data_IF_394834246091
#
_entry.id   IF_394834246091
#
_cell.length_a   1.000
_cell.length_b   1.000
_cell.length_c   1.000
_cell.angle_alpha   90.00
_cell.angle_beta   90.00
_cell.angle_gamma   90.00
#
_symmetry.space_group_name_H-M   'P 1'
#
loop_
_entity.id
_entity.type
_entity.pdbx_description
1 polymer ?
#
# COMPACT_ATOMS: atom_id res chain seq x y z
N UNK A 1 16.13 3.23 -24.43
CA UNK A 1 15.70 2.65 -23.35
C UNK A 1 16.60 2.60 -22.81
N UNK A 2 17.00 2.53 -21.12
CA UNK A 2 17.42 1.49 -20.51
C UNK A 2 17.61 0.60 -20.41
N UNK A 3 18.60 -0.47 -20.40
CA UNK A 3 18.70 -1.67 -20.36
C UNK A 3 18.02 -2.25 -19.03
N UNK A 4 17.27 -3.30 -18.83
CA UNK A 4 17.17 -3.93 -17.52
C UNK A 4 17.94 -4.17 -16.26
N UNK A 5 19.20 -4.37 -17.04
CA UNK A 5 20.30 -4.45 -15.58
C UNK A 5 20.95 -3.02 -15.30
N UNK A 6 20.91 -2.19 -16.19
CA UNK A 6 20.90 -0.59 -15.41
C UNK A 6 20.13 -0.84 -14.93
N UNK A 7 18.77 -0.35 -15.02
CA UNK A 7 17.68 -0.44 -14.17
C UNK A 7 17.96 -0.88 -12.76
N UNK A 8 18.20 -2.27 -12.97
CA UNK A 8 18.15 -3.02 -11.58
C UNK A 8 19.44 -2.34 -10.68
N UNK A 9 20.74 -1.76 -11.13
CA UNK A 9 21.46 -1.24 -10.30
C UNK A 9 20.86 0.15 -10.17
N UNK A 10 20.41 1.03 -10.48
CA UNK A 10 20.19 2.05 -10.12
C UNK A 10 18.73 1.50 -8.94
N UNK A 11 18.03 0.44 -8.69
CA UNK A 11 17.46 0.05 -8.39
C UNK A 11 17.32 -0.47 -7.05
N UNK A 12 18.64 -1.07 -6.94
CA UNK A 12 19.19 -1.22 -5.76
C UNK A 12 20.08 -0.68 -5.06
N UNK A 13 20.84 0.70 -5.97
CA UNK A 13 21.07 1.86 -5.03
C UNK A 13 19.86 3.06 -4.30
N UNK A 14 19.33 3.08 -4.79
CA UNK A 14 17.45 3.41 -4.10
C UNK A 14 17.38 2.55 -2.80
N UNK A 15 16.99 1.10 -3.19
CA UNK A 15 17.23 -0.11 -1.83
C UNK A 15 17.80 0.26 -0.75
N UNK A 16 18.90 0.87 -0.95
CA UNK A 16 20.67 0.54 0.01
C UNK A 16 20.05 1.76 0.60
N UNK A 17 19.84 2.74 0.11
CA UNK A 17 19.23 3.83 1.06
C UNK A 17 17.94 4.20 1.53
N UNK A 18 16.66 3.65 1.06
CA UNK A 18 15.56 3.76 1.15
C UNK A 18 15.94 2.38 2.64
N UNK A 19 16.40 1.10 2.50
CA UNK A 19 15.94 -0.12 3.60
C UNK A 19 16.72 -0.34 4.11
N UNK A 20 18.43 -0.05 4.00
CA UNK A 20 19.16 -0.52 4.67
C UNK A 20 20.53 0.39 5.10
N UNK A 21 20.46 1.48 4.63
CA UNK A 21 21.68 2.25 5.00
C UNK A 21 21.53 2.67 7.20
N UNK A 22 20.74 2.06 7.47
CA UNK A 22 20.90 2.24 8.96
C UNK A 22 21.35 0.72 9.51
N UNK A 23 20.91 -0.24 8.72
CA UNK A 23 21.81 -1.70 9.07
C UNK A 23 22.96 -1.62 8.68
N UNK A 24 23.59 -1.11 7.03
CA UNK A 24 24.90 -1.57 6.75
C UNK A 24 25.50 -0.69 7.65
N UNK A 25 25.11 0.47 8.45
CA UNK A 25 26.17 1.70 9.26
C UNK A 25 26.45 1.28 10.61
N UNK A 26 25.40 1.12 10.88
CA UNK A 26 24.81 0.85 12.24
C UNK A 26 25.22 -0.46 13.21
N UNK A 27 26.04 -1.08 13.69
CA UNK A 27 25.82 -2.90 13.88
C UNK A 27 25.26 -2.82 15.42
N UNK A 28 23.92 -3.50 14.69
CA UNK A 28 22.60 -4.07 15.80
C UNK A 28 22.61 -5.54 16.37
N UNK A 29 22.85 -5.79 17.01
CA UNK A 29 23.12 -7.57 18.16
C UNK A 29 21.10 -7.23 17.44
N UNK A 30 20.90 -8.64 17.33
CA UNK A 30 19.10 -8.90 17.11
C UNK A 30 18.52 -9.64 18.09
N UNK A 31 19.79 -10.24 18.87
CA UNK A 31 19.86 -10.69 20.44
C UNK A 31 19.39 -10.55 21.58
N UNK A 32 20.02 -8.41 21.74
CA UNK A 32 19.33 -7.86 22.98
C UNK A 32 18.62 -6.46 22.31
N UNK A 33 17.96 -5.48 22.93
CA UNK A 33 17.46 -4.51 22.69
C UNK A 33 18.86 -3.60 22.45
N UNK A 34 19.42 -2.56 21.57
CA UNK A 34 20.21 -1.93 21.12
C UNK A 34 20.52 -0.49 23.12
N UNK A 35 21.43 -0.54 22.79
CA UNK A 35 21.23 0.92 24.37
C UNK A 35 20.60 2.34 23.53
N UNK A 36 19.65 2.99 24.32
CA UNK A 36 19.31 4.75 23.89
C UNK A 36 20.12 5.35 22.47
N UNK A 37 21.77 5.35 22.83
CA UNK A 37 22.45 6.07 22.14
C UNK A 37 22.58 5.63 20.72
N UNK A 38 22.70 4.08 20.59
CA UNK A 38 23.17 2.75 19.36
C UNK A 38 21.29 3.61 18.46
N UNK A 39 20.21 3.12 19.56
CA UNK A 39 18.96 3.21 18.88
C UNK A 39 18.82 4.26 17.78
N UNK A 40 19.62 5.87 18.85
CA UNK A 40 19.23 6.86 18.03
C UNK A 40 20.15 6.71 16.53
N UNK A 41 21.55 6.54 16.93
CA UNK A 41 22.12 6.71 16.13
C UNK A 41 22.00 5.48 14.74
N UNK A 42 21.28 4.66 15.02
CA UNK A 42 20.30 3.97 14.11
C UNK A 42 19.25 4.47 13.24
N UNK A 43 18.72 5.21 14.08
CA UNK A 43 17.22 5.96 13.64
C UNK A 43 18.03 7.18 12.63
N UNK A 44 19.01 7.60 13.23
CA UNK A 44 19.34 9.29 12.25
C UNK A 44 19.93 8.37 11.08
N UNK A 45 20.70 7.29 11.31
CA UNK A 45 21.51 6.96 10.06
C UNK A 45 20.21 6.47 8.95
N UNK A 46 19.03 5.91 9.32
CA UNK A 46 17.93 5.27 8.35
C UNK A 46 17.04 6.72 7.83
N UNK A 47 17.08 7.49 8.49
CA UNK A 47 16.78 8.96 8.35
C UNK A 47 17.52 9.59 7.28
N UNK A 48 18.65 9.93 7.34
CA UNK A 48 19.93 10.36 6.62
C UNK A 48 19.76 9.15 4.64
N UNK A 49 19.89 7.60 5.40
CA UNK A 49 19.32 7.20 3.63
C UNK A 49 17.88 7.55 3.56
N UNK A 50 16.90 7.37 3.99
CA UNK A 50 15.87 8.13 3.48
C UNK A 50 15.81 9.13 2.64
N UNK A 51 16.55 10.68 3.11
CA UNK A 51 16.63 11.86 2.50
C UNK A 51 17.66 11.34 1.24
N UNK A 52 18.63 10.54 0.76
CA UNK A 52 19.38 10.87 0.14
C UNK A 52 18.31 9.75 -0.94
N UNK A 53 17.60 8.40 -1.10
CA UNK A 53 16.87 7.70 -1.78
C UNK A 53 15.81 8.86 -1.93
N UNK A 54 14.79 9.45 -1.14
CA UNK A 54 14.07 10.55 -1.44
C UNK A 54 14.44 11.42 -3.27
N UNK A 55 15.79 11.68 -2.98
CA UNK A 55 16.19 12.38 -4.04
C UNK A 55 16.55 11.81 -5.34
N UNK A 56 16.60 10.35 -5.08
CA UNK A 56 17.46 9.37 -6.44
C UNK A 56 15.74 9.34 -6.67
N UNK A 57 14.94 8.43 -6.24
CA UNK A 57 13.48 8.89 -6.40
C UNK A 57 12.76 9.72 -6.83
N UNK A 58 13.12 10.99 -7.04
CA UNK A 58 12.50 12.23 -7.42
C UNK A 58 13.05 12.43 -8.80
N UNK A 59 14.56 11.76 -9.22
CA UNK A 59 15.10 12.09 -10.11
C UNK A 59 14.71 11.01 -11.52
N UNK A 60 14.30 9.82 -10.32
CA UNK A 60 14.14 8.39 -11.49
C UNK A 60 12.77 8.34 -12.31
N UNK A 61 11.93 9.19 -10.90
CA UNK A 61 10.32 9.74 -11.66
C UNK A 61 10.10 10.71 -12.35
N UNK A 62 11.14 11.93 -12.46
CA UNK A 62 11.03 12.58 -13.33
C UNK A 62 11.96 11.83 -15.15
N UNK A 63 12.29 11.03 -15.12
CA UNK A 63 13.20 10.73 -15.81
C UNK A 63 12.03 9.30 -16.79
N UNK A 64 10.91 8.81 -15.91
CA UNK A 64 10.28 7.86 -15.99
C UNK A 64 9.56 8.71 -16.61
N UNK A 65 9.09 9.63 -16.33
CA UNK A 65 7.58 10.74 -16.99
C UNK A 65 7.85 11.38 -17.91
N UNK A 66 9.25 11.72 -18.71
CA UNK A 66 9.46 12.40 -19.79
C UNK A 66 9.68 11.40 -20.63
N UNK A 67 9.98 10.10 -20.68
CA UNK A 67 9.70 9.07 -21.40
C UNK A 67 8.78 8.54 -22.02
N UNK A 68 7.76 8.68 -20.58
CA UNK A 68 6.72 8.37 -21.18
C UNK A 68 6.10 9.19 -22.15
N UNK A 69 5.57 10.52 -21.41
CA UNK A 69 5.41 11.58 -22.69
C UNK A 69 5.63 11.51 -24.01
N UNK A 70 7.14 10.62 -24.26
CA UNK A 70 7.91 10.62 -25.59
C UNK A 70 7.13 9.46 -26.38
N UNK A 71 7.19 7.94 -25.43
CA UNK A 71 6.50 7.32 -26.34
C UNK A 71 5.19 7.21 -26.71
N UNK A 72 4.64 8.01 -25.59
CA UNK A 72 2.95 8.34 -26.05
C UNK A 72 2.24 9.06 -27.19
N UNK A 73 3.76 10.34 -27.58
CA UNK A 73 3.93 11.02 -28.46
C UNK A 73 3.89 9.85 -29.65
N UNK A 74 5.37 9.21 -29.64
CA UNK A 74 5.36 8.73 -30.69
C UNK A 74 4.40 7.36 -31.29
N UNK A 75 3.89 6.92 -30.33
CA UNK A 75 2.13 5.96 -30.44
C UNK A 75 1.50 6.78 -31.08
N UNK A 76 1.20 8.10 -30.63
CA UNK A 76 0.08 9.10 -31.46
C UNK A 76 0.86 8.96 -32.79
N UNK A 77 1.84 9.31 -33.29
CA UNK A 77 2.30 9.53 -34.76
C UNK A 77 2.33 8.10 -35.12
N UNK A 78 2.99 6.73 -34.94
CA UNK A 78 2.49 5.36 -35.09
C UNK A 78 1.54 5.19 -35.34
N UNK A 79 0.21 5.42 -34.77
CA UNK A 79 -1.06 4.95 -34.91
C UNK A 79 -1.87 6.27 -35.87
N UNK A 80 -0.97 7.03 -36.74
CA UNK A 80 -1.71 8.18 -36.99
C UNK A 80 -1.11 7.66 -38.98
N UNK A 81 -0.11 6.95 -38.46
CA UNK A 81 0.74 6.33 -39.89
C UNK A 81 0.16 4.99 -40.15
N UNK A 82 -1.01 4.28 -39.05
CA UNK A 82 -1.33 2.79 -39.62
C UNK A 82 0.18 1.86 -39.12
N UNK A 83 0.99 2.57 -38.47
CA UNK A 83 2.38 1.45 -38.01
C UNK A 83 1.67 0.56 -36.83
N UNK A 84 2.43 -0.84 -37.00
CA UNK A 84 2.28 -1.46 -35.84
C UNK A 84 3.12 -0.97 -34.47
N UNK A 85 1.92 -0.72 -33.67
CA UNK A 85 2.43 0.24 -32.38
C UNK A 85 2.69 -1.31 -30.93
N UNK A 86 2.58 -2.34 -31.07
CA UNK A 86 3.20 -3.69 -30.17
C UNK A 86 4.04 -2.86 -29.48
N UNK A 87 5.48 -2.50 -30.36
CA UNK A 87 6.71 -2.60 -29.55
C UNK A 87 6.71 -1.39 -28.47
N UNK A 88 6.21 -0.05 -29.16
CA UNK A 88 5.40 1.56 -28.30
C UNK A 88 5.17 0.98 -26.84
N UNK A 89 3.99 -0.02 -27.36
CA UNK A 89 3.05 -0.54 -26.12
C UNK A 89 3.87 -0.72 -25.17
N UNK A 90 4.54 -2.10 -25.46
CA UNK A 90 5.79 -2.87 -24.34
C UNK A 90 6.53 -2.01 -23.38
N UNK A 91 6.68 -1.24 -24.60
CA UNK A 91 8.29 -0.32 -24.33
C UNK A 91 7.42 0.84 -22.58
N UNK A 92 6.21 1.23 -23.32
CA UNK A 92 5.61 1.99 -22.06
C UNK A 92 4.88 0.91 -20.75
N UNK A 93 4.38 -0.28 -21.03
CA UNK A 93 4.16 -1.15 -20.17
C UNK A 93 5.46 -1.19 -19.19
N UNK A 94 6.58 -1.19 -19.61
CA UNK A 94 8.02 -1.92 -19.47
C UNK A 94 8.24 -0.48 -18.28
N UNK A 95 8.14 0.94 -18.93
CA UNK A 95 8.15 2.27 -18.14
C UNK A 95 7.32 2.22 -16.67
N UNK A 96 5.73 1.76 -17.71
CA UNK A 96 4.52 2.15 -16.12
C UNK A 96 5.17 1.08 -15.01
N UNK A 97 6.35 -0.34 -15.36
CA UNK A 97 6.68 -1.42 -14.79
C UNK A 97 7.62 -0.57 -13.45
N UNK A 98 8.22 0.05 -14.22
CA UNK A 98 9.82 0.51 -13.94
C UNK A 98 9.14 1.75 -12.53
N UNK A 99 7.91 2.44 -13.02
CA UNK A 99 7.40 3.57 -12.59
C UNK A 99 6.83 2.87 -11.04
N UNK A 100 6.10 1.47 -11.03
CA UNK A 100 5.52 0.96 -9.48
C UNK A 100 6.84 0.56 -8.48
N UNK A 101 8.19 0.16 -9.46
CA UNK A 101 9.00 -0.62 -8.82
C UNK A 101 9.35 0.46 -7.72
N UNK A 102 9.66 2.10 -8.38
CA UNK A 102 10.43 3.28 -7.29
C UNK A 102 9.31 3.73 -6.27
N UNK A 103 7.93 3.65 -7.31
CA UNK A 103 7.01 4.39 -5.63
C UNK A 103 6.86 3.33 -4.82
N UNK A 104 7.30 1.84 -5.36
CA UNK A 104 7.38 1.31 -3.93
C UNK A 104 8.90 1.00 -2.81
N UNK A 105 9.69 1.79 -3.58
CA UNK A 105 10.76 2.22 -2.43
C UNK A 105 10.01 3.73 -1.66
N UNK A 106 9.30 4.49 -2.06
CA UNK A 106 8.77 5.25 -1.59
C UNK A 106 7.97 5.13 -0.63
N UNK A 107 7.00 4.25 -0.63
CA UNK A 107 6.16 3.29 0.10
C UNK A 107 7.19 2.80 1.50
N UNK A 108 8.19 2.19 0.82
CA UNK A 108 8.78 1.27 2.06
C UNK A 108 9.43 2.58 2.85
N UNK A 109 10.03 3.60 2.60
CA UNK A 109 9.80 4.80 3.67
C UNK A 109 8.80 4.90 4.11
N UNK A 110 7.34 5.23 3.52
CA UNK A 110 6.45 5.74 4.38
C UNK A 110 6.11 4.49 5.21
N UNK A 111 6.10 3.03 5.06
CA UNK A 111 5.68 1.95 5.83
C UNK A 111 6.69 2.29 7.35
N UNK A 112 8.32 2.29 6.65
CA UNK A 112 8.81 2.21 8.42
C UNK A 112 8.65 3.78 8.83
N UNK A 113 8.00 4.92 8.53
CA UNK A 113 7.71 6.10 9.35
C UNK A 113 6.49 5.47 9.88
N UNK A 114 5.41 4.76 9.56
CA UNK A 114 4.65 4.83 10.23
C UNK A 114 4.29 3.37 11.03
N UNK A 115 5.48 2.71 11.12
CA UNK A 115 5.99 1.59 11.92
C UNK A 115 5.39 0.47 11.33
N UNK A 116 4.96 -0.10 10.23
CA UNK A 116 3.87 -0.85 9.77
C UNK A 116 2.84 -1.06 9.73
N UNK A 117 2.08 0.23 10.52
CA UNK A 117 0.71 -0.18 10.75
C UNK A 117 0.01 0.45 9.33
N UNK A 118 -0.18 -0.65 9.13
CA UNK A 118 -1.83 -1.01 7.90
C UNK A 118 -2.51 0.02 8.27
N UNK A 119 -2.96 0.28 9.33
CA UNK A 119 -3.90 1.05 9.50
C UNK A 119 -4.43 2.70 9.12
N UNK A 120 -2.94 3.12 9.53
CA UNK A 120 -2.42 4.27 9.49
C UNK A 120 -2.41 4.19 7.72
N UNK A 121 -1.65 4.08 6.57
CA UNK A 121 -1.85 3.54 5.59
C UNK A 121 -3.19 3.75 4.77
N UNK A 122 -4.23 3.05 5.31
CA UNK A 122 -5.52 3.46 4.95
C UNK A 122 -5.92 4.49 5.10
N UNK A 123 -5.46 5.47 5.71
CA UNK A 123 -5.96 6.84 6.23
C UNK A 123 -5.84 7.68 5.79
N UNK A 124 -4.32 7.18 5.14
CA UNK A 124 -3.55 8.68 3.79
C UNK A 124 -4.32 7.61 2.69
N UNK A 125 -4.73 7.09 2.04
CA UNK A 125 -5.31 6.04 0.85
C UNK A 125 -6.66 6.77 0.65
N UNK A 126 -6.92 7.93 -0.72
CA UNK A 126 -8.38 8.42 -1.09
C UNK A 126 -8.42 6.96 -2.11
N UNK A 127 -7.65 6.35 -2.32
CA UNK A 127 -8.07 5.42 -4.00
C UNK A 127 -8.37 6.70 -5.05
N UNK A 128 -7.54 7.93 -4.96
CA UNK A 128 -7.19 8.70 -6.29
C UNK A 128 -5.87 8.17 -7.20
N UNK A 129 -6.05 8.88 -8.57
CA UNK A 129 -4.81 8.79 -9.22
C UNK A 129 -3.63 9.29 -9.22
N UNK A 130 -2.47 9.22 -8.80
CA UNK A 130 -1.34 9.74 -8.68
C UNK A 130 -1.32 10.63 -9.83
N UNK A 131 -0.61 11.98 -9.22
CA UNK A 131 -0.71 13.48 -9.72
C UNK A 131 0.41 13.18 -10.95
N UNK A 132 0.37 14.07 -12.35
CA UNK A 132 1.54 13.94 -13.33
C UNK A 132 2.81 14.93 -12.29
N UNK A 133 3.98 14.61 -12.35
CA UNK A 133 4.98 15.15 -11.42
C UNK A 133 5.29 16.41 -12.25
N UNK A 134 5.72 16.34 -13.92
CA UNK A 134 5.73 17.10 -15.18
C UNK A 134 4.95 18.43 -14.62
N UNK A 135 3.89 18.41 -14.51
CA UNK A 135 3.03 19.58 -14.02
C UNK A 135 2.42 19.51 -13.12
N UNK A 136 3.57 19.24 -11.81
CA UNK A 136 3.26 19.76 -10.27
C UNK A 136 4.31 20.81 -9.95
N UNK A 137 4.24 21.29 -9.17
CA UNK A 137 5.18 22.14 -8.31
C UNK A 137 5.97 21.85 -7.29
N UNK A 138 6.59 20.72 -8.09
CA UNK A 138 7.76 19.34 -7.27
C UNK A 138 8.68 20.21 -6.97
N UNK A 139 9.32 21.29 -7.73
CA UNK A 139 10.19 21.64 -7.45
C UNK A 139 10.57 22.32 -5.78
N UNK A 140 8.95 23.19 -5.62
CA UNK A 140 8.46 23.97 -4.25
C UNK A 140 8.65 22.92 -3.14
N UNK A 141 8.25 21.62 -3.10
CA UNK A 141 7.50 20.69 -2.73
C UNK A 141 9.38 20.24 -2.35
N UNK A 142 9.72 19.88 -3.10
CA UNK A 142 11.49 19.51 -2.70
C UNK A 142 12.07 20.70 -2.22
N UNK A 143 11.82 21.46 -2.20
CA UNK A 143 12.57 23.16 -1.52
C UNK A 143 12.27 23.00 -0.18
N UNK A 144 10.73 23.07 0.09
CA UNK A 144 9.88 23.06 1.40
C UNK A 144 10.77 21.44 2.27
N UNK A 145 10.91 20.21 2.09
CA UNK A 145 11.09 19.34 2.26
C UNK A 145 12.58 19.61 2.55
N UNK A 146 13.20 20.02 1.98
CA UNK A 146 15.03 19.97 2.60
C UNK A 146 15.08 20.58 3.37
N UNK A 147 14.56 22.28 3.17
CA UNK A 147 13.60 23.23 4.58
C UNK A 147 13.67 22.42 5.93
N UNK A 148 12.83 20.72 5.63
CA UNK A 148 12.17 20.32 6.79
C UNK A 148 12.99 19.47 7.45
N UNK A 149 13.67 18.95 6.55
CA UNK A 149 14.61 17.84 6.76
C UNK A 149 16.37 18.33 7.36
N UNK A 150 16.20 19.24 7.40
CA UNK A 150 17.82 20.27 7.95
C UNK A 150 17.92 20.70 8.87
N UNK A 151 15.78 20.57 9.62
CA UNK A 151 16.08 21.14 11.41
C UNK A 151 16.30 20.30 12.31
N UNK A 152 15.62 19.18 12.79
CA UNK A 152 16.15 18.13 13.79
C UNK A 152 16.78 16.87 13.03
N UNK A 153 17.91 15.94 13.73
CA UNK A 153 18.08 14.98 13.09
C UNK A 153 17.19 13.61 12.94
N UNK A 154 16.01 13.89 14.34
CA UNK A 154 15.02 12.93 13.98
C UNK A 154 14.00 13.21 13.36
N UNK A 155 13.76 14.11 12.86
CA UNK A 155 12.65 14.78 12.09
C UNK A 155 13.08 14.61 10.89
N UNK A 156 11.57 13.76 9.78
CA UNK A 156 11.89 13.72 8.27
C UNK A 156 10.73 13.74 7.68
N UNK A 157 10.44 14.33 6.39
CA UNK A 157 9.24 15.19 5.52
C UNK A 157 9.63 14.10 4.35
N UNK A 158 8.64 13.46 4.25
CA UNK A 158 8.49 12.57 2.92
C UNK A 158 7.28 13.69 1.59
N UNK A 159 7.90 13.18 0.57
CA UNK A 159 7.45 13.93 -0.96
C UNK A 159 5.61 12.31 -0.60
N UNK A 160 4.72 13.78 -0.52
CA UNK A 160 3.62 12.10 -0.56
C UNK A 160 3.38 11.77 -1.91
N UNK A 161 3.49 12.41 -3.03
CA UNK A 161 3.31 12.48 -4.51
C UNK A 161 4.53 11.35 -4.65
N UNK A 162 5.36 10.86 -4.28
CA UNK A 162 6.10 9.69 -4.55
C UNK A 162 5.56 8.07 -4.10
N UNK A 163 4.74 8.48 -3.09
CA UNK A 163 4.18 6.85 -3.10
C UNK A 163 3.17 6.62 -3.88
N UNK A 164 2.52 5.85 -3.40
CA UNK A 164 1.39 4.92 -3.94
C UNK A 164 -0.13 4.97 -3.50
N UNK A 165 0.26 5.19 -1.72
CA UNK A 165 -0.59 5.15 -0.52
C UNK A 165 -0.93 6.66 -0.13
N UNK A 166 0.27 8.06 -0.42
CA UNK A 166 -0.08 9.02 0.93
C UNK A 166 -0.64 9.61 -0.26
N UNK A 167 -1.96 9.58 -0.25
CA UNK A 167 -2.80 10.95 -1.59
C UNK A 167 -3.41 12.20 -0.66
N UNK A 168 -2.90 12.16 0.82
CA UNK A 168 -3.41 13.44 1.45
C UNK A 168 -2.02 14.52 1.85
N UNK A 169 -2.61 15.59 1.01
CA UNK A 169 -1.11 16.45 1.30
C UNK A 169 -0.09 16.67 0.42
N UNK A 170 0.75 17.72 0.14
CA UNK A 170 2.21 16.99 -0.52
C UNK A 170 3.36 16.72 0.26
N UNK A 171 3.09 16.53 1.31
CA UNK A 171 4.58 16.23 2.07
C UNK A 171 3.82 15.81 3.24
N UNK A 172 4.25 14.47 3.80
CA UNK A 172 3.67 13.72 4.86
C UNK A 172 5.32 13.85 5.77
N UNK A 173 5.19 14.78 6.91
CA UNK A 173 6.01 14.99 8.11
C UNK A 173 6.09 14.61 9.27
N UNK A 174 7.06 13.37 9.46
CA UNK A 174 7.25 12.84 10.99
C UNK A 174 7.98 13.78 11.71
N UNK A 175 7.12 14.84 12.95
CA UNK A 175 8.32 15.58 13.70
C UNK A 175 8.13 14.71 15.11
N UNK A 176 9.44 13.83 15.32
CA UNK A 176 9.32 13.76 16.87
C UNK A 176 7.99 12.48 16.72
N UNK A 177 7.37 12.23 17.82
CA UNK A 177 5.99 11.28 17.79
C UNK A 177 4.78 11.88 17.27
N UNK A 178 4.78 12.69 16.40
CA UNK A 178 3.38 13.83 15.78
C UNK A 178 3.76 13.86 13.96
N UNK A 179 2.69 13.09 13.81
CA UNK A 179 2.33 13.14 12.21
C UNK A 179 1.79 14.53 11.54
N UNK A 180 2.14 15.40 10.67
CA UNK A 180 1.94 16.52 9.91
C UNK A 180 1.51 16.01 8.85
N UNK A 181 0.75 16.40 8.27
CA UNK A 181 0.13 16.92 7.08
C UNK A 181 0.72 18.03 6.45
N UNK A 182 1.33 18.54 5.31
CA UNK A 182 1.49 20.31 4.67
C UNK A 182 1.55 19.95 3.71
N UNK A 183 0.08 20.89 2.98
CA UNK A 183 0.08 21.16 1.35
C UNK A 183 0.64 22.99 1.32
N UNK A 184 1.78 22.92 0.16
CA UNK A 184 2.70 23.26 -0.54
C UNK A 184 1.76 24.48 -1.74
N UNK A 185 1.75 25.04 -1.43
CA UNK A 185 0.90 26.41 -2.28
C UNK A 185 2.17 27.61 -2.92
N UNK A 186 1.62 27.67 -3.97
CA UNK A 186 2.46 28.64 -4.79
C UNK A 186 1.82 29.46 -5.65
N UNK A 187 2.18 30.68 -5.98
CA UNK A 187 1.53 31.66 -6.88
C UNK A 187 0.58 32.83 -6.58
N UNK A 188 -0.01 33.66 -6.82
CA UNK A 188 -0.22 34.76 -6.48
C UNK A 188 -1.90 34.09 -6.15
N UNK A 189 -2.24 33.54 -6.71
CA UNK A 189 -3.75 32.89 -7.09
C UNK A 189 -4.19 32.49 -5.99
N UNK A 190 -2.83 31.72 -5.26
CA UNK A 190 -3.15 30.82 -4.13
C UNK A 190 -3.26 31.79 -2.48
N UNK A 191 -2.12 32.39 -2.69
CA UNK A 191 -2.05 33.50 -1.39
C UNK A 191 -3.41 34.43 -1.93
N UNK A 192 -3.78 34.99 -2.74
CA UNK A 192 -5.66 35.73 -2.85
C UNK A 192 -6.70 34.60 -2.29
N UNK A 193 -6.46 33.18 -2.72
CA UNK A 193 -7.69 32.21 -2.31
C UNK A 193 -7.55 32.11 -0.36
N UNK A 194 -6.30 32.15 -0.21
CA UNK A 194 -5.74 31.81 1.43
C UNK A 194 -6.32 33.15 1.95
N UNK A 195 -5.82 34.43 1.80
CA UNK A 195 -6.37 35.53 2.05
C UNK A 195 -8.00 35.61 2.26
N UNK A 196 -8.83 35.20 1.62
CA UNK A 196 -10.16 35.13 1.32
C UNK A 196 -10.79 33.99 2.37
N UNK A 197 -10.25 32.72 2.57
CA UNK A 197 -10.32 31.90 3.72
C UNK A 197 -10.04 32.57 4.76
N UNK A 198 -9.04 33.39 5.25
CA UNK A 198 -8.75 33.55 6.33
C UNK A 198 -10.19 34.97 6.97
N UNK A 199 -10.19 35.66 5.88
CA UNK A 199 -11.42 36.81 6.43
C UNK A 199 -12.08 35.76 6.72
N UNK A 200 -12.97 34.74 5.78
CA UNK A 200 -14.41 34.35 6.22
C UNK A 200 -13.99 33.38 7.83
N UNK A 201 -12.66 32.81 7.92
CA UNK A 201 -12.92 32.64 9.44
C UNK A 201 -12.29 33.36 10.60
N UNK A 202 -12.10 34.37 10.55
CA UNK A 202 -12.36 35.57 11.30
C UNK A 202 -13.29 36.17 11.30
N UNK A 203 -14.45 35.97 10.39
CA UNK A 203 -16.07 36.60 10.66
C UNK A 203 -16.21 35.50 10.80
N UNK A 204 -16.09 34.73 11.50
CA UNK A 204 -16.88 33.42 11.37
C UNK A 204 -18.24 32.85 10.28
N UNK A 205 -18.28 32.94 9.27
CA UNK A 205 -18.57 33.15 8.20
C UNK A 205 -18.39 31.82 7.80
N UNK A 206 -19.68 30.64 7.51
CA UNK A 206 -19.46 29.39 7.05
C UNK A 206 -19.02 29.70 5.58
N UNK A 207 -17.94 29.13 4.81
CA UNK A 207 -17.31 28.81 3.69
C UNK A 207 -18.19 27.75 3.10
N UNK A 208 -19.63 28.23 2.24
CA UNK A 208 -20.17 26.91 1.27
C UNK A 208 -20.04 27.71 -0.27
N UNK A 209 -20.12 26.83 -1.24
CA UNK A 209 -20.32 27.18 -2.37
C UNK A 209 -21.73 28.47 -2.45
N UNK A 210 -22.87 28.31 -1.71
CA UNK A 210 -23.71 29.45 -2.09
C UNK A 210 -23.61 31.18 -1.31
N UNK A 211 -22.50 30.54 -0.24
CA UNK A 211 -21.98 32.02 0.63
C UNK A 211 -20.45 32.81 -0.31
N UNK A 212 -20.45 32.20 -1.93
CA UNK A 212 -19.25 32.27 -2.28
C UNK A 212 -19.39 33.24 -3.76
N UNK A 213 -20.67 32.34 -4.07
CA UNK A 213 -21.08 32.32 -5.47
C UNK A 213 -21.57 34.03 -5.53
N UNK A 214 -22.08 34.65 -4.68
CA UNK A 214 -22.67 36.23 -4.81
C UNK A 214 -21.43 37.11 -4.97
N UNK A 215 -20.09 36.57 -4.62
CA UNK A 215 -18.88 37.58 -4.71
C UNK A 215 -17.87 36.67 -5.61
N UNK A 216 -17.95 35.98 -6.27
CA UNK A 216 -16.56 35.67 -6.63
C UNK A 216 -17.05 34.50 -8.09
N UNK A 217 -16.65 34.53 -9.48
CA UNK A 217 -16.33 33.34 -10.29
C UNK A 217 -16.21 32.10 -9.95
N UNK A 218 -17.10 31.29 -11.18
CA UNK A 218 -17.56 29.91 -10.69
C UNK A 218 -15.57 29.33 -10.50
N UNK A 219 -14.90 29.73 -11.21
CA UNK A 219 -13.69 29.46 -10.94
C UNK A 219 -12.98 29.68 -9.87
N UNK A 220 -12.93 30.42 -9.12
CA UNK A 220 -12.51 31.29 -7.93
C UNK A 220 -13.27 30.61 -6.42
N UNK A 221 -14.69 30.17 -6.98
CA UNK A 221 -15.41 29.35 -6.18
C UNK A 221 -14.76 27.66 -5.76
N UNK A 222 -14.64 27.11 -7.00
CA UNK A 222 -14.44 25.87 -6.92
C UNK A 222 -12.84 25.78 -6.48
N UNK A 223 -11.96 26.92 -6.40
CA UNK A 223 -10.43 26.61 -5.87
C UNK A 223 -10.25 26.75 -4.55
N UNK A 224 -11.25 27.82 -4.15
CA UNK A 224 -11.19 28.15 -2.62
C UNK A 224 -12.16 27.03 -1.88
N UNK A 225 -13.37 26.00 -2.71
CA UNK A 225 -13.60 24.97 -1.98
C UNK A 225 -12.73 23.87 -1.88
N UNK A 226 -11.74 23.68 -2.87
CA UNK A 226 -10.92 22.41 -2.68
C UNK A 226 -9.79 22.47 -1.77
N UNK A 227 -9.29 24.13 -1.95
CA UNK A 227 -8.19 24.89 -1.04
C UNK A 227 -8.95 24.21 0.83
N UNK A 228 -10.04 24.84 0.69
CA UNK A 228 -10.71 24.26 2.20
C UNK A 228 -10.47 22.83 2.55
N UNK A 229 -11.33 21.75 1.96
CA UNK A 229 -11.31 20.92 1.60
C UNK A 229 -10.08 20.01 1.96
N UNK A 230 -8.91 20.54 1.14
CA UNK A 230 -7.19 19.68 1.42
C UNK A 230 -6.72 20.16 2.62
N UNK A 231 -7.03 21.33 3.31
CA UNK A 231 -6.53 21.75 4.54
C UNK A 231 -7.21 21.23 5.89
N UNK A 232 -8.87 21.01 5.27
CA UNK A 232 -9.54 19.97 6.28
C UNK A 232 -9.40 18.74 6.42
N UNK A 233 -8.71 18.47 5.20
CA UNK A 233 -8.25 16.32 5.23
C UNK A 233 -7.22 16.38 5.57
N UNK A 234 -6.32 17.33 5.65
CA UNK A 234 -4.67 17.33 6.12
C UNK A 234 -4.81 17.21 7.96
N UNK A 235 -5.64 18.54 8.34
CA UNK A 235 -5.73 18.34 9.46
C UNK A 235 -6.82 17.39 10.27
N UNK A 236 -7.48 16.63 9.70
CA UNK A 236 -8.27 15.44 10.28
C UNK A 236 -7.30 13.99 10.26
N UNK A 237 -6.68 13.67 8.82
CA UNK A 237 -5.52 13.29 9.06
C UNK A 237 -4.64 13.15 10.16
N UNK A 238 -4.10 14.71 10.46
CA UNK A 238 -3.12 14.56 11.31
C UNK A 238 -3.69 14.43 12.85
N UNK A 239 -4.46 14.71 13.23
CA UNK A 239 -5.35 14.95 14.28
C UNK A 239 -5.37 13.27 14.53
N UNK A 240 -5.95 12.52 13.86
CA UNK A 240 -6.36 11.05 13.99
C UNK A 240 -5.01 10.10 14.20
N UNK A 241 -4.34 10.68 13.13
CA UNK A 241 -2.58 9.77 13.59
C UNK A 241 -1.99 10.03 14.50
N UNK A 242 -2.18 11.51 15.00
CA UNK A 242 -1.20 11.56 16.40
C UNK A 242 -1.99 11.01 17.67
N UNK A 243 -3.47 11.36 18.03
CA UNK A 243 -4.58 11.21 18.74
C UNK A 243 -4.92 9.81 18.90
N UNK A 244 -4.36 8.86 18.16
CA UNK A 244 -5.16 7.41 17.91
C UNK A 244 -6.72 7.29 17.12
N UNK A 245 -7.53 8.15 17.79
CA UNK A 245 -8.83 9.06 17.60
C UNK A 245 -9.49 10.14 16.66
N UNK A 246 -10.47 10.13 16.09
CA UNK A 246 -10.84 11.54 15.46
C UNK A 246 -11.67 11.08 14.39
N UNK A 247 -12.03 11.89 13.25
CA UNK A 247 -12.72 11.44 12.16
C UNK A 247 -11.89 11.24 10.92
N UNK A 248 -12.28 9.67 10.28
CA UNK A 248 -11.23 9.35 9.11
C UNK A 248 -11.91 10.27 8.03
N UNK A 249 -10.83 10.64 7.29
CA UNK A 249 -10.47 12.28 6.18
C UNK A 249 -10.99 11.70 5.01
N UNK A 250 -11.51 10.68 4.76
CA UNK A 250 -12.21 10.27 3.56
C UNK A 250 -13.90 10.29 3.74
N UNK A 251 -14.01 9.15 4.70
CA UNK A 251 -15.35 8.92 4.85
C UNK A 251 -16.21 9.80 6.12
N UNK A 252 -15.62 10.91 6.59
CA UNK A 252 -16.24 11.22 8.19
C UNK A 252 -16.35 10.40 8.64
N UNK A 253 -16.12 9.34 9.26
CA UNK A 253 -16.66 8.66 10.61
C UNK A 253 -15.89 8.85 11.62
N UNK A 254 -16.68 8.94 12.70
CA UNK A 254 -15.77 8.62 14.11
C UNK A 254 -14.75 7.47 14.30
N UNK A 255 -13.35 7.43 14.17
CA UNK A 255 -12.92 6.50 14.08
C UNK A 255 -11.97 6.10 15.53
N UNK A 256 -11.75 5.22 16.35
CA UNK A 256 -10.53 4.74 17.28
C UNK A 256 -9.72 3.32 16.51
N UNK A 257 -8.66 3.96 16.94
CA UNK A 257 -8.15 2.71 16.67
C UNK A 257 -7.68 2.23 17.46
N UNK A 258 -7.72 0.60 16.87
CA UNK A 258 -7.72 -0.74 17.72
C UNK A 258 -6.49 -1.28 17.35
N UNK A 259 -5.69 -1.18 18.59
CA UNK A 259 -4.15 -1.78 18.48
C UNK A 259 -4.41 -3.53 18.74
N UNK A 260 -3.75 -4.24 18.04
CA UNK A 260 -3.64 -5.61 18.34
C UNK A 260 -2.44 -6.05 19.18
N UNK A 261 -2.62 -6.23 20.53
CA UNK A 261 -1.68 -6.29 21.24
C UNK A 261 -0.69 -8.02 21.49
N UNK A 262 -1.27 -8.71 20.70
CA UNK A 262 -0.45 -9.98 20.41
C UNK A 262 0.39 -9.95 18.97
N UNK A 263 1.40 -10.76 18.81
CA UNK A 263 1.99 -11.04 17.58
C UNK A 263 1.30 -11.49 16.92
N UNK A 264 1.20 -11.86 15.44
CA UNK A 264 0.61 -12.29 14.28
C UNK A 264 2.02 -13.43 13.50
N UNK A 265 1.37 -14.01 13.44
CA UNK A 265 2.31 -14.93 12.53
C UNK A 265 2.41 -14.48 11.00
N UNK A 266 3.45 -14.38 10.27
CA UNK A 266 3.68 -14.72 9.05
C UNK A 266 4.80 -15.45 8.11
N UNK A 267 4.75 -15.56 7.73
CA UNK A 267 5.57 -16.99 6.50
C UNK A 267 6.52 -16.08 5.59
N UNK A 268 7.12 -15.36 6.19
CA UNK A 268 8.28 -14.59 5.46
C UNK A 268 10.11 -15.57 5.08
N UNK A 269 10.01 -16.84 6.37
CA UNK A 269 10.89 -17.77 6.14
C UNK A 269 10.52 -18.53 5.36
N UNK A 270 9.21 -19.07 5.01
CA UNK A 270 9.00 -19.76 4.14
C UNK A 270 9.31 -19.59 2.53
N UNK A 271 9.10 -18.09 2.49
CA UNK A 271 9.56 -17.71 0.87
C UNK A 271 10.77 -17.51 0.95
N UNK A 272 11.86 -17.11 1.76
CA UNK A 272 13.33 -17.54 1.28
C UNK A 272 13.45 -18.78 1.49
N UNK A 273 12.52 -20.37 2.10
CA UNK A 273 13.03 -21.67 1.92
C UNK A 273 12.58 -22.09 0.50
N UNK A 274 11.09 -21.50 0.41
CA UNK A 274 10.80 -21.92 -0.94
C UNK A 274 11.89 -21.47 -2.29
N UNK A 275 12.32 -20.24 -2.66
CA UNK A 275 12.95 -19.28 -3.28
C UNK A 275 14.12 -20.45 -3.21
N UNK A 276 14.94 -20.97 -1.97
CA UNK A 276 15.93 -21.68 -2.11
C UNK A 276 16.22 -23.13 -2.92
N UNK A 277 14.96 -23.61 -2.29
CA UNK A 277 14.94 -25.03 -2.40
C UNK A 277 14.33 -24.92 -4.27
N UNK A 278 13.96 -23.87 -4.88
CA UNK A 278 13.52 -23.51 -5.95
C UNK A 278 15.15 -23.75 -7.14
N UNK A 279 16.11 -23.54 -6.69
CA UNK A 279 16.89 -23.21 -7.28
C UNK A 279 17.69 -24.48 -8.11
N UNK A 280 17.84 -25.71 -7.35
CA UNK A 280 18.49 -26.45 -7.78
C UNK A 280 17.19 -27.52 -8.51
N UNK A 281 15.67 -27.38 -8.52
CA UNK A 281 14.71 -28.17 -8.53
C UNK A 281 13.81 -27.66 -10.07
N UNK A 282 14.46 -25.79 -10.38
CA UNK A 282 13.40 -25.31 -10.94
C UNK A 282 12.02 -24.50 -9.92
N UNK A 283 11.40 -25.63 -9.42
CA UNK A 283 10.38 -25.47 -8.90
C UNK A 283 10.48 -26.03 -7.00
N UNK A 284 9.62 -25.65 -6.23
CA UNK A 284 9.15 -25.59 -5.08
C UNK A 284 7.40 -25.88 -5.04
N UNK A 285 6.88 -26.25 -3.68
CA UNK A 285 5.78 -25.86 -3.16
C UNK A 285 6.27 -26.39 -1.65
N UNK A 286 4.72 -25.53 -0.65
CA UNK A 286 4.72 -25.37 0.71
C UNK A 286 3.12 -25.59 0.61
N UNK A 287 2.81 -26.36 1.84
CA UNK A 287 1.35 -26.09 2.35
C UNK A 287 1.63 -25.59 3.79
N UNK A 288 0.81 -24.77 4.27
CA UNK A 288 0.14 -23.67 5.46
C UNK A 288 -1.26 -24.38 6.41
N UNK A 289 -0.96 -24.00 7.76
CA UNK A 289 -2.14 -24.30 8.48
C UNK A 289 -2.92 -25.49 7.43
N UNK A 290 -2.47 -26.70 7.96
CA UNK A 290 -3.51 -27.44 7.60
C UNK A 290 -3.59 -27.74 5.99
N UNK A 291 -3.66 -26.95 4.98
CA UNK A 291 -3.78 -26.73 3.55
C UNK A 291 -4.49 -25.57 3.00
N UNK A 292 -4.89 -24.50 4.00
CA UNK A 292 -5.49 -23.48 3.88
C UNK A 292 -4.86 -22.36 3.20
N UNK A 293 -3.45 -22.96 2.90
CA UNK A 293 -2.37 -21.97 1.79
C UNK A 293 -1.34 -22.77 1.22
N UNK A 294 -1.38 -22.60 -0.06
CA UNK A 294 -0.45 -23.69 -0.90
C UNK A 294 0.12 -22.44 -1.41
N UNK A 295 1.51 -22.54 -1.72
CA UNK A 295 2.75 -21.43 -2.07
C UNK A 295 3.32 -22.32 -2.89
N UNK A 296 4.28 -21.52 -3.97
CA UNK A 296 4.88 -22.29 -4.71
C UNK A 296 5.79 -21.50 -5.29
N UNK A 297 7.05 -21.91 -5.68
CA UNK A 297 8.19 -20.96 -6.07
C UNK A 297 8.49 -21.95 -7.51
N UNK A 298 8.30 -21.41 -8.67
CA UNK A 298 9.14 -21.19 -10.29
C UNK A 298 9.86 -20.64 -10.76
N UNK A 299 10.89 -21.59 -12.06
CA UNK A 299 11.76 -20.97 -12.18
C UNK A 299 12.13 -21.38 -13.21
N UNK A 300 12.88 -21.22 -14.72
CA UNK A 300 13.08 -21.29 -16.12
C UNK A 300 11.90 -21.78 -16.39
N UNK A 301 11.87 -23.07 -17.35
CA UNK A 301 10.80 -23.52 -18.08
C UNK A 301 9.83 -23.58 -17.09
N UNK A 302 9.96 -23.66 -15.78
CA UNK A 302 7.92 -23.90 -15.08
C UNK A 302 8.00 -22.58 -14.76
N UNK A 303 8.55 -21.21 -14.60
CA UNK A 303 8.05 -20.12 -14.64
C UNK A 303 6.93 -19.75 -15.56
N UNK A 304 6.70 -19.72 -16.92
CA UNK A 304 5.76 -19.56 -17.45
C UNK A 304 4.48 -20.39 -16.89
N UNK A 305 4.43 -21.54 -16.11
CA UNK A 305 3.27 -22.93 -15.81
C UNK A 305 2.92 -22.71 -15.08
N UNK A 306 3.87 -21.65 -13.81
CA UNK A 306 3.47 -22.01 -12.54
C UNK A 306 2.13 -21.59 -11.89
N UNK A 307 1.38 -21.19 -12.41
CA UNK A 307 -0.11 -20.74 -12.22
C UNK A 307 -0.78 -21.96 -12.27
N UNK A 308 -0.67 -22.56 -14.07
CA UNK A 308 -1.47 -24.00 -14.15
C UNK A 308 -1.47 -24.87 -13.23
N UNK A 309 0.02 -25.39 -12.88
CA UNK A 309 0.40 -26.19 -11.75
C UNK A 309 -0.02 -25.78 -10.62
N UNK A 310 -0.79 -24.85 -9.97
CA UNK A 310 -1.07 -24.28 -8.61
C UNK A 310 -2.25 -24.55 -9.03
N UNK A 311 -2.82 -24.43 -9.73
CA UNK A 311 -4.56 -24.68 -10.19
C UNK A 311 -4.49 -26.00 -10.28
N UNK A 312 -4.15 -26.76 -10.66
CA UNK A 312 -4.09 -28.03 -10.89
C UNK A 312 -3.92 -29.23 -9.81
N UNK A 313 -2.96 -28.45 -8.50
CA UNK A 313 -2.87 -29.00 -7.28
C UNK A 313 -3.64 -28.74 -6.46
N UNK A 314 -4.39 -27.28 -6.57
CA UNK A 314 -5.62 -27.27 -6.01
C UNK A 314 -6.72 -28.41 -6.25
N UNK A 315 -6.79 -28.23 -7.28
CA UNK A 315 -7.82 -28.73 -8.08
C UNK A 315 -7.85 -30.45 -7.22
N UNK A 316 -7.08 -30.90 -7.65
CA UNK A 316 -6.60 -32.21 -7.16
C UNK A 316 -6.98 -32.71 -5.81
N UNK A 317 -6.78 -31.84 -4.71
CA UNK A 317 -6.86 -31.48 -3.26
C UNK A 317 -8.07 -31.73 -3.06
N UNK A 318 -8.67 -30.38 -3.39
CA UNK A 318 -10.39 -29.91 -2.98
C UNK A 318 -11.34 -30.65 -4.18
N UNK A 319 -11.08 -30.53 -5.14
CA UNK A 319 -12.40 -31.27 -6.00
C UNK A 319 -13.28 -29.12 -6.40
N UNK A 320 -12.39 -28.47 -6.27
CA UNK A 320 -12.73 -27.10 -6.99
C UNK A 320 -11.68 -26.52 -7.02
N UNK A 321 -11.81 -25.44 -7.60
CA UNK A 321 -10.74 -24.01 -9.09
C UNK A 321 -10.98 -23.21 -7.67
N UNK A 322 -10.13 -22.50 -7.47
CA UNK A 322 -9.65 -21.45 -6.61
C UNK A 322 -8.63 -20.57 -7.10
N UNK A 323 -8.75 -19.00 -7.07
CA UNK A 323 -7.76 -18.37 -7.14
C UNK A 323 -6.10 -18.25 -6.95
N UNK A 324 -5.43 -18.13 -8.05
CA UNK A 324 -4.49 -18.54 -7.57
C UNK A 324 -3.60 -16.46 -7.61
N UNK A 325 -3.23 -16.90 -7.02
CA UNK A 325 -2.47 -15.08 -6.64
C UNK A 325 -0.91 -15.24 -6.87
N UNK A 326 -0.41 -14.15 -7.94
CA UNK A 326 0.82 -14.37 -8.29
C UNK A 326 1.74 -12.92 -7.23
N UNK A 327 2.44 -13.23 -6.00
CA UNK A 327 3.42 -12.24 -5.27
C UNK A 327 3.59 -11.24 -5.81
N UNK A 328 3.43 -10.56 -7.16
CA UNK A 328 4.43 -9.99 -7.61
C UNK A 328 3.60 -8.76 -7.90
N UNK A 329 2.49 -9.23 -8.15
CA UNK A 329 0.96 -8.43 -8.07
C UNK A 329 0.85 -7.28 -6.69
N UNK A 330 1.36 -7.85 -6.24
CA UNK A 330 1.38 -6.89 -4.75
C UNK A 330 2.09 -5.75 -4.73
N UNK A 331 2.78 -5.40 -5.90
CA UNK A 331 3.67 -3.89 -6.06
C UNK A 331 2.62 -3.17 -6.12
N UNK A 332 1.32 -3.34 -6.99
CA UNK A 332 0.40 -2.65 -7.72
C UNK A 332 -0.79 -2.75 -6.71
N UNK A 333 -0.54 -2.92 -5.34
CA UNK A 333 -1.64 -2.76 -4.59
C UNK A 333 -1.10 -1.79 -3.37
N UNK A 334 -1.94 -0.74 -3.41
CA UNK A 334 -1.05 1.15 -3.06
C UNK A 334 -1.06 0.24 -0.93
N UNK A 335 -1.74 -0.18 -0.41
CA UNK A 335 -2.03 -0.58 0.82
C UNK A 335 -1.88 -1.94 1.22
N UNK A 336 -0.22 -2.19 1.03
CA UNK A 336 0.18 -3.33 1.52
C UNK A 336 2.22 -3.55 1.82
N UNK A 337 2.08 -4.16 2.73
CA UNK A 337 3.31 -3.85 3.05
C UNK A 337 4.28 -4.28 1.96
N UNK A 338 4.82 -3.18 1.04
CA UNK A 338 5.73 -3.22 -0.07
C UNK A 338 7.27 -4.70 0.15
N UNK A 339 6.98 -4.86 -0.69
CA UNK A 339 7.89 -6.10 -1.21
C UNK A 339 9.59 -5.74 -0.43
N UNK A 340 10.08 -4.47 0.08
CA UNK A 340 11.63 -4.07 0.21
C UNK A 340 11.54 -4.45 1.52
N UNK A 341 10.30 -3.62 2.32
CA UNK A 341 9.75 -3.95 3.45
C UNK A 341 10.02 -5.23 4.25
N UNK A 342 9.75 -6.42 3.16
CA UNK A 342 9.37 -7.60 3.82
C UNK A 342 11.04 -8.47 4.22
N UNK A 343 11.11 -8.90 5.38
CA UNK A 343 12.13 -9.81 5.90
C UNK A 343 12.51 -11.37 4.78
N UNK A 344 12.44 -10.73 3.50
CA UNK A 344 12.61 -11.94 2.36
C UNK A 344 13.89 -11.23 2.24
N UNK A 345 15.21 -12.54 1.79
CA UNK A 345 16.41 -11.96 1.52
C UNK A 345 16.52 -10.90 0.05
N UNK A 346 17.47 -10.49 0.19
CA UNK A 346 17.54 -8.85 -1.06
C UNK A 346 17.88 -9.55 -2.06
N UNK A 347 18.55 -10.53 -2.23
CA UNK A 347 18.79 -11.32 -3.66
C UNK A 347 17.47 -11.90 -3.95
N UNK A 348 17.04 -12.40 -3.63
CA UNK A 348 15.12 -12.73 -3.44
C UNK A 348 14.61 -12.00 -3.83
N UNK A 349 14.51 -10.59 -3.65
CA UNK A 349 12.89 -9.85 -3.77
C UNK A 349 13.66 -9.25 -5.19
N UNK A 350 14.89 -9.02 -5.20
CA UNK A 350 14.93 -8.90 -6.73
C UNK A 350 15.00 -9.77 -7.83
N UNK A 351 15.36 -11.18 -7.68
CA UNK A 351 15.08 -12.04 -8.13
C UNK A 351 13.50 -12.37 -8.41
N UNK A 352 12.79 -12.06 -7.46
CA UNK A 352 11.09 -11.90 -7.43
C UNK A 352 10.86 -10.75 -8.78
N UNK A 353 11.53 -9.55 -7.91
CA UNK A 353 10.92 -8.35 -9.42
C UNK A 353 11.55 -8.43 -10.68
N UNK A 354 12.26 -8.80 -10.62
CA UNK A 354 12.96 -9.48 -11.96
C UNK A 354 12.48 -10.47 -13.08
N UNK A 355 12.21 -10.96 -12.36
CA UNK A 355 11.08 -12.53 -13.35
C UNK A 355 12.07 -13.37 -13.06
N UNK A 356 12.89 -13.52 -12.74
CA UNK A 356 13.82 -14.94 -12.18
C UNK A 356 13.16 -15.90 -11.29
N UNK A 357 12.41 -15.55 -10.53
CA UNK A 357 11.66 -16.72 -9.84
C UNK A 357 9.83 -15.91 -9.68
N UNK A 358 9.02 -17.00 -9.94
CA UNK A 358 7.96 -16.92 -9.76
C UNK A 358 7.13 -17.42 -8.46
N UNK A 359 6.64 -16.49 -7.90
CA UNK A 359 5.73 -16.72 -6.65
C UNK A 359 3.98 -17.05 -6.70
N UNK A 360 3.50 -17.84 -6.69
CA UNK A 360 2.24 -18.22 -7.00
C UNK A 360 1.96 -18.63 -5.65
N UNK A 361 0.54 -18.44 -5.15
CA UNK A 361 -0.31 -18.75 -4.18
C UNK A 361 -1.81 -18.72 -4.19
N UNK A 362 -2.17 -19.64 -3.55
CA UNK A 362 -3.65 -20.39 -3.75
C UNK A 362 -4.30 -20.77 -2.09
N UNK A 363 -5.44 -20.11 -1.64
CA UNK A 363 -5.94 -20.29 -0.47
C UNK A 363 -7.06 -21.67 -0.54
N UNK A 364 -6.65 -22.18 -0.09
CA UNK A 364 -8.38 -23.35 -0.16
C UNK A 364 -9.82 -23.06 1.25
N UNK A 365 -10.57 -22.35 0.45
CA UNK A 365 -11.30 -21.62 1.29
C UNK A 365 -11.74 -22.67 2.08
N UNK A 366 -12.38 -23.55 1.69
CA UNK A 366 -12.91 -24.69 2.25
C UNK A 366 -12.04 -25.42 3.34
N UNK A 367 -10.73 -25.23 4.00
CA UNK A 367 -9.88 -25.53 4.91
C UNK A 367 -9.63 -24.15 5.55
N UNK A 368 -9.98 -22.99 5.12
CA UNK A 368 -10.27 -21.82 5.77
C UNK A 368 -11.38 -21.62 6.82
N UNK A 369 -12.37 -22.32 6.13
CA UNK A 369 -14.18 -22.42 6.50
C UNK A 369 -13.65 -23.24 7.94
N UNK A 370 -13.22 -24.39 7.88
CA UNK A 370 -12.72 -25.34 8.66
C UNK A 370 -11.92 -24.78 10.29
N UNK A 371 -10.93 -24.57 9.77
CA UNK A 371 -10.05 -23.04 10.29
C UNK A 371 -11.22 -22.41 11.26
N UNK A 372 -11.82 -21.37 10.61
CA UNK A 372 -12.63 -20.71 11.29
C UNK A 372 -13.56 -21.39 12.48
N UNK A 373 -13.90 -22.58 11.89
CA UNK A 373 -15.11 -23.30 12.81
C UNK A 373 -13.76 -23.67 14.12
N UNK A 374 -12.93 -23.88 13.94
CA UNK A 374 -11.99 -24.86 15.01
C UNK A 374 -11.69 -23.65 15.54
N UNK A 375 -11.88 -22.49 15.68
CA UNK A 375 -11.86 -21.14 16.55
C UNK A 375 -13.21 -20.83 16.95
N UNK A 376 -14.36 -21.39 16.83
CA UNK A 376 -15.55 -21.08 17.62
C UNK A 376 -16.09 -20.41 16.36
N UNK A 377 -16.28 -19.66 15.37
CA UNK A 377 -17.54 -19.76 14.51
C UNK A 377 -17.95 -20.82 13.71
N UNK A 378 -19.32 -20.07 13.48
CA UNK A 378 -19.98 -20.92 12.99
C UNK A 378 -19.82 -20.43 11.21
N UNK A 379 -18.85 -21.18 10.47
CA UNK A 379 -19.00 -20.18 9.32
C UNK A 379 -19.19 -21.40 8.19
N UNK A 380 -19.57 -21.03 7.24
CA UNK A 380 -20.38 -22.08 5.46
C UNK A 380 -20.01 -21.24 4.65
N UNK A 381 -20.21 -22.14 3.55
CA UNK A 381 -20.78 -21.31 2.57
C UNK A 381 -22.60 -21.12 2.70
N UNK A 382 -22.78 -19.61 1.50
CA UNK A 382 -24.25 -19.26 1.50
C UNK A 382 -24.21 -20.58 0.48
N UNK A 383 -25.40 -20.82 -0.22
CA UNK A 383 -26.19 -20.99 -1.24
C UNK A 383 -26.22 -20.21 -2.50
N UNK A 384 -25.96 -20.40 -3.64
CA UNK A 384 -26.08 -19.50 -4.71
C UNK A 384 -27.22 -18.54 -4.52
N UNK A 385 -28.64 -18.80 -3.99
CA UNK A 385 -29.73 -17.91 -4.04
C UNK A 385 -29.40 -16.48 -2.69
N UNK A 386 -28.76 -17.40 -1.66
CA UNK A 386 -28.92 -16.65 -0.86
C UNK A 386 -27.71 -15.37 -1.04
N UNK A 387 -26.42 -15.95 -2.00
CA UNK A 387 -24.98 -15.31 -2.18
C UNK A 387 -25.58 -14.20 -3.22
N UNK A 388 -26.90 -13.97 -4.03
CA UNK A 388 -27.62 -13.43 -5.01
C UNK A 388 -28.37 -12.69 -4.17
N UNK A 389 -29.31 -12.65 -3.64
CA UNK A 389 -29.76 -11.74 -2.51
C UNK A 389 -29.19 -10.58 -1.91
N UNK A 390 -27.94 -10.68 -1.61
CA UNK A 390 -27.24 -10.72 -0.94
C UNK A 390 -26.19 -9.50 -1.50
N UNK A 391 -26.26 -9.82 -2.79
CA UNK A 391 -25.32 -8.73 -3.82
C UNK A 391 -26.10 -8.10 -4.54
N UNK A 392 -27.81 -8.22 -4.41
CA UNK A 392 -28.79 -7.05 -5.07
C UNK A 392 -28.73 -6.25 -3.32
N UNK A 393 -28.67 -6.33 -2.12
CA UNK A 393 -28.62 -5.63 -1.52
C UNK A 393 -27.69 -4.15 -1.77
N UNK A 394 -27.95 -2.81 -1.10
CA UNK A 394 -27.10 -1.60 -1.39
C UNK A 394 -26.09 -1.63 -0.49
N UNK A 395 -26.69 -2.55 0.45
CA UNK A 395 -25.86 -1.98 2.04
C UNK A 395 -24.95 -3.52 2.09
N UNK A 396 -24.89 -4.08 0.91
CA UNK A 396 -24.10 -5.42 1.08
C UNK A 396 -22.12 -5.01 1.05
N UNK A 397 -21.06 -5.68 1.53
CA UNK A 397 -19.83 -5.70 1.27
C UNK A 397 -19.82 -5.54 -0.26
N UNK A 398 -18.95 -4.59 -0.75
CA UNK A 398 -18.63 -4.27 -2.34
C UNK A 398 -17.70 -5.10 -2.93
N UNK A 399 -16.85 -6.54 -1.62
CA UNK A 399 -15.65 -6.64 -2.08
C UNK A 399 -15.92 -8.49 -1.54
N UNK A 400 -17.32 -9.04 -1.49
CA UNK A 400 -16.86 -10.22 -1.13
C UNK A 400 -16.30 -11.35 -1.50
N UNK A 401 -15.81 -12.29 -1.21
CA UNK A 401 -14.91 -13.38 -1.46
C UNK A 401 -16.17 -14.46 -2.47
N UNK A 402 -16.61 -14.69 -3.46
CA UNK A 402 -17.12 -16.03 -3.92
C UNK A 402 -16.53 -16.86 -5.08
N UNK A 403 -17.04 -18.17 -4.76
CA UNK A 403 -16.23 -19.24 -5.59
C UNK A 403 -17.56 -19.93 -5.53
N UNK A 404 -17.53 -20.17 -6.90
CA UNK A 404 -18.69 -21.16 -7.62
C UNK A 404 -20.04 -20.43 -7.05
N UNK A 405 -20.02 -18.91 -7.25
CA UNK A 405 -21.32 -18.52 -7.26
C UNK A 405 -21.88 -18.52 -5.60
N UNK A 406 -20.73 -18.83 -5.15
CA UNK A 406 -21.21 -18.84 -3.61
C UNK A 406 -20.62 -18.03 -2.58
N UNK A 407 -20.91 -17.22 -1.72
CA UNK A 407 -19.92 -16.40 -0.54
C UNK A 407 -20.02 -17.34 0.48
N UNK A 408 -18.90 -16.56 1.65
CA UNK A 408 -18.48 -16.92 2.88
C UNK A 408 -19.35 -16.14 3.65
N UNK A 409 -20.11 -16.79 5.02
CA UNK A 409 -20.67 -16.14 5.92
C UNK A 409 -20.12 -17.02 6.95
N UNK A 410 -19.91 -15.79 8.11
CA UNK A 410 -19.35 -16.34 9.59
C UNK A 410 -19.79 -15.68 10.69
N UNK A 411 -20.44 -16.49 11.62
CA UNK A 411 -21.21 -16.08 12.81
C UNK A 411 -20.49 -16.29 13.88
N UNK A 412 -20.25 -15.48 14.73
CA UNK A 412 -19.55 -15.16 16.07
C UNK A 412 -20.25 -14.53 17.18
N UNK A 413 -20.77 -14.97 17.94
CA UNK A 413 -21.31 -14.61 19.29
C UNK A 413 -22.80 -13.91 19.06
N UNK A 414 -23.30 -14.98 17.78
CA UNK A 414 -24.66 -14.37 17.42
C UNK A 414 -24.82 -13.48 16.08
N UNK A 415 -23.59 -12.95 16.24
CA UNK A 415 -23.64 -12.06 15.21
C UNK A 415 -22.71 -12.22 13.87
N UNK A 416 -23.28 -12.45 12.65
CA UNK A 416 -23.36 -12.18 10.88
C UNK A 416 -22.57 -11.87 10.37
N UNK A 417 -21.61 -12.25 9.55
CA UNK A 417 -20.78 -11.62 8.58
C UNK A 417 -20.37 -11.68 7.44
N UNK A 418 -19.56 -11.35 6.75
CA UNK A 418 -19.30 -12.01 5.10
C UNK A 418 -18.04 -11.83 4.63
N UNK A 419 -17.26 -12.92 4.90
CA UNK A 419 -15.67 -12.76 4.52
C UNK A 419 -15.72 -11.59 2.93
N UNK A 420 -14.40 -10.57 3.07
CA UNK A 420 -13.98 -10.10 1.79
C UNK A 420 -12.83 -9.96 1.72
N UNK A 421 -12.69 -9.51 0.52
CA UNK A 421 -11.70 -9.56 -0.15
C UNK A 421 -10.57 -8.79 1.02
N UNK A 422 -10.71 -7.98 1.96
CA UNK A 422 -9.77 -7.61 3.18
C UNK A 422 -8.73 -9.20 3.62
N UNK A 423 -9.81 -9.97 3.90
CA UNK A 423 -9.05 -11.08 4.39
C UNK A 423 -8.06 -11.88 3.68
N UNK A 424 -8.78 -11.98 2.42
CA UNK A 424 -7.66 -12.54 1.17
C UNK A 424 -6.32 -11.30 1.51
N UNK A 425 -6.40 -10.47 1.18
CA UNK A 425 -5.48 -9.80 1.13
C UNK A 425 -4.22 -9.75 2.31
N UNK A 426 -4.80 -9.91 3.73
CA UNK A 426 -3.91 -9.83 4.41
C UNK A 426 -3.30 -11.04 4.39
N UNK A 427 -3.81 -11.96 3.70
CA UNK A 427 -2.40 -13.81 3.52
C UNK A 427 -1.85 -13.28 2.26
N UNK A 428 -2.36 -13.02 1.65
CA UNK A 428 -1.73 -13.17 -0.06
C UNK A 428 -0.38 -11.61 0.15
N UNK A 429 -0.95 -10.28 0.80
CA UNK A 429 0.13 -9.53 0.69
C UNK A 429 0.54 -8.51 2.01
N UNK A 430 0.21 -8.84 3.09
CA UNK A 430 0.64 -9.30 4.05
C UNK A 430 1.39 -10.53 4.58
N UNK A 431 1.16 -11.47 3.77
CA UNK A 431 1.95 -12.61 4.31
C UNK A 431 1.51 -13.26 5.92
N UNK A 432 0.48 -12.91 6.28
CA UNK A 432 -0.08 -13.32 7.48
C UNK A 432 -0.66 -14.79 7.32
N UNK A 433 0.14 -15.78 8.43
CA UNK A 433 -0.98 -17.31 7.87
C UNK A 433 -2.28 -17.19 7.88
N UNK A 434 -2.88 -18.03 7.10
CA UNK A 434 -4.59 -18.07 7.47
C UNK A 434 -4.80 -17.73 8.95
N UNK A 435 -4.37 -18.91 9.93
CA UNK A 435 -4.53 -18.75 11.39
C UNK A 435 -4.66 -17.40 11.81
N UNK A 436 -3.39 -16.63 11.76
CA UNK A 436 -3.01 -15.42 11.96
C UNK A 436 -4.22 -14.62 11.36
N UNK A 437 -4.41 -14.61 10.11
CA UNK A 437 -5.26 -13.57 9.88
C UNK A 437 -6.82 -13.69 10.76
N UNK A 438 -7.43 -15.06 10.69
CA UNK A 438 -8.58 -15.22 11.26
C UNK A 438 -8.27 -14.75 13.07
N UNK A 439 -7.10 -15.04 13.44
CA UNK A 439 -7.05 -14.54 14.98
C UNK A 439 -6.58 -12.81 14.93
N UNK A 440 -6.59 -12.19 13.87
CA UNK A 440 -6.63 -10.62 13.88
C UNK A 440 -8.21 -10.82 13.51
N UNK A 441 -9.07 -11.00 12.89
CA UNK A 441 -10.36 -10.77 13.03
C UNK A 441 -11.03 -11.39 13.72
N UNK A 442 -11.17 -12.16 14.82
CA UNK A 442 -11.71 -12.25 15.89
C UNK A 442 -11.04 -11.03 17.02
N UNK A 443 -10.46 -10.48 17.33
CA UNK A 443 -10.15 -9.14 18.11
C UNK A 443 -10.35 -8.19 17.67
N UNK A 444 -10.66 -7.86 16.31
CA UNK A 444 -11.69 -6.47 15.62
C UNK A 444 -12.82 -6.72 16.54
N UNK A 445 -13.57 -8.17 16.40
CA UNK A 445 -14.90 -8.13 16.76
C UNK A 445 -14.83 -7.59 18.05
N UNK A 446 -14.20 -8.90 18.71
CA UNK A 446 -14.14 -8.73 20.46
C UNK A 446 -13.85 -7.60 20.51
N UNK A 447 -13.24 -6.47 20.08
CA UNK A 447 -12.65 -5.09 20.67
C UNK A 447 -13.78 -3.67 19.93
N UNK A 448 -14.17 -4.51 19.11
CA UNK A 448 -15.67 -3.48 18.31
C UNK A 448 -17.05 -3.97 19.12
N UNK A 449 -17.29 -5.19 19.85
CA UNK A 449 -18.53 -5.80 20.66
C UNK A 449 -18.38 -4.84 21.93
N UNK A 450 -17.14 -4.55 22.96
CA UNK A 450 -17.06 -3.94 23.80
C UNK A 450 -17.42 -2.33 23.68
N UNK A 451 -16.89 -1.83 22.35
CA UNK A 451 -17.35 -0.59 22.29
C UNK A 451 -19.45 0.00 22.31
N UNK A 452 -20.00 -1.22 22.00
CA UNK A 452 -21.42 -0.95 21.87
C UNK A 452 -22.29 -1.74 23.06
N UNK A 453 -21.45 -2.27 24.32
CA UNK A 453 -21.83 -2.14 25.20
C UNK A 453 -21.80 -0.90 26.24
N UNK A 454 -20.54 -0.49 25.89
CA UNK A 454 -20.03 0.86 26.33
C UNK A 454 -21.36 1.75 26.77
N UNK A 455 -22.52 1.74 25.82
CA UNK A 455 -23.52 3.01 25.41
C UNK A 455 -24.57 2.55 25.44
#
# INVERSE_FOLDING_TARGET
MESADKFEIELKEIYEFACKNGQNKVNLSFEHPPDNETAKLFIAECLNGFKKAQNLIARKLHEIEENRTQLRNDLEVAKSKKQKCSEIEYLIDTINYQECLIRKLADSIAWQIINGQHYIARRLYLNENPPSLLNSNINSVINTVNQLNSGCVFDFALISDFTSFIQIGDIFFKKQNAFHIIEVKEGEKNTEVKKIIDVYKKEGKEITKDSLISNYNKGTVQHILRFKTQIERGQKASKLLTLENGFDPKTDIQVKIIDYKTPLNRFYSTINELIQDSIGKNMAHIIIDSGSLIIGAYRNEYFPYGEVIMQNLIKEKSGKDFPVYNFLQNIYIPITEPIYSKPILDDFKFDIIFGRVKIVMVINYDKVIELFNEVGFKTKWLSRKETHKLKENKDSPKSLIIIDNRAIQTEYKGINYHLCDGFTTRIISDNLTPYSAIKAFIHIFEESGKLYEDK
#
